data_IF_691691703667
#
_entry.id   IF_691691703667
#
_cell.length_a   1.000
_cell.length_b   1.000
_cell.length_c   1.000
_cell.angle_alpha   90.00
_cell.angle_beta   90.00
_cell.angle_gamma   90.00
#
_symmetry.space_group_name_H-M   'P 1'
#
loop_
_entity.id
_entity.type
_entity.pdbx_description
1 polymer ?
#
# COMPACT_ATOMS: atom_id res chain seq x y z
N UNK A 1 13.22 33.78 46.33
CA UNK A 1 11.73 33.70 46.55
C UNK A 1 11.39 34.98 46.22
N UNK A 2 10.33 34.52 45.12
CA UNK A 2 8.88 35.35 44.90
C UNK A 2 8.86 35.99 43.64
N UNK A 3 8.73 35.21 42.35
CA UNK A 3 8.22 36.14 41.09
C UNK A 3 7.23 36.95 41.30
N UNK A 4 7.46 37.80 39.85
CA UNK A 4 6.84 38.87 39.15
C UNK A 4 5.32 38.23 38.05
N UNK A 5 4.18 38.53 38.03
CA UNK A 5 3.20 38.77 37.34
C UNK A 5 3.08 38.62 35.85
N UNK A 6 2.11 38.19 35.76
CA UNK A 6 1.64 37.88 34.25
C UNK A 6 1.51 39.11 33.57
N UNK A 7 1.74 39.01 32.17
CA UNK A 7 1.68 40.18 31.18
C UNK A 7 1.69 39.51 29.58
N UNK A 8 -0.18 39.33 29.19
CA UNK A 8 -0.31 38.49 28.38
C UNK A 8 0.21 39.98 26.78
N UNK A 9 1.15 39.40 26.22
CA UNK A 9 1.88 40.00 25.25
C UNK A 9 1.04 39.25 23.87
N UNK A 10 0.37 40.45 23.56
CA UNK A 10 -0.34 40.71 22.09
C UNK A 10 0.54 39.39 21.24
N UNK A 11 -0.40 38.30 20.41
CA UNK A 11 0.41 37.66 19.12
C UNK A 11 -0.81 38.81 17.91
N UNK A 12 0.01 39.40 17.44
CA UNK A 12 -0.71 39.97 15.74
C UNK A 12 -0.56 38.66 15.05
N UNK A 13 -1.51 38.27 14.36
CA UNK A 13 -1.46 37.24 13.64
C UNK A 13 -1.36 37.92 12.44
N UNK A 14 -0.26 38.33 11.82
CA UNK A 14 -0.43 38.71 10.18
C UNK A 14 0.63 37.83 9.98
N UNK A 15 -0.38 36.66 9.35
CA UNK A 15 0.51 35.98 8.25
C UNK A 15 -0.46 35.28 7.12
N UNK A 16 0.23 35.04 5.89
CA UNK A 16 -0.32 35.17 4.78
C UNK A 16 -1.20 33.64 4.91
N UNK A 17 -2.76 33.45 4.39
CA UNK A 17 -2.98 32.36 4.03
C UNK A 17 -2.64 31.39 3.17
N UNK A 18 -1.60 30.36 3.99
CA UNK A 18 -1.26 29.40 3.03
C UNK A 18 -2.73 28.44 2.56
N UNK A 19 -2.95 28.84 1.08
CA UNK A 19 -4.25 28.15 0.98
C UNK A 19 -3.90 26.51 0.12
N UNK A 20 -4.20 25.59 1.02
CA UNK A 20 -4.23 24.36 0.42
C UNK A 20 -4.41 23.94 -1.09
N UNK A 21 -3.24 23.90 -1.75
CA UNK A 21 -3.34 23.46 -3.20
C UNK A 21 -4.81 21.96 -3.36
N UNK A 22 -5.99 22.86 -3.60
CA UNK A 22 -7.23 21.73 -4.93
C UNK A 22 -6.29 21.07 -5.48
N UNK A 23 -6.08 20.38 -5.85
CA UNK A 23 -5.90 19.40 -7.46
C UNK A 23 -7.13 19.26 -7.71
N UNK A 24 -7.94 20.20 -8.59
CA UNK A 24 -8.84 19.83 -9.81
C UNK A 24 -8.11 18.48 -10.48
N UNK A 25 -8.90 17.49 -10.04
CA UNK A 25 -8.48 16.55 -11.52
C UNK A 25 -8.72 16.94 -12.91
N UNK A 26 -8.44 17.79 -13.25
CA UNK A 26 -8.44 18.04 -14.83
C UNK A 26 -7.30 17.08 -15.42
N UNK A 27 -7.42 15.90 -16.15
CA UNK A 27 -6.75 15.50 -17.35
C UNK A 27 -5.66 15.35 -16.99
N UNK A 28 -4.71 14.17 -16.75
CA UNK A 28 -4.29 13.40 -17.39
C UNK A 28 -4.28 12.16 -17.36
N UNK A 29 -4.78 11.94 -18.66
CA UNK A 29 -4.29 10.15 -19.45
C UNK A 29 -3.02 9.56 -19.46
N UNK A 30 -3.05 8.19 -19.08
CA UNK A 30 -1.67 7.32 -18.88
C UNK A 30 -0.76 7.67 -18.08
N UNK A 31 -1.29 7.23 -17.20
CA UNK A 31 0.05 6.39 -15.82
C UNK A 31 -1.00 5.71 -15.34
N UNK A 32 -0.24 4.37 -14.76
CA UNK A 32 -0.78 3.30 -13.87
C UNK A 32 -1.85 3.30 -13.02
N UNK A 33 -2.97 2.78 -13.15
CA UNK A 33 -3.89 3.19 -11.56
C UNK A 33 -3.12 2.85 -10.21
N UNK A 34 -3.04 4.13 -10.03
CA UNK A 34 -2.90 4.43 -8.58
C UNK A 34 -3.79 3.37 -6.82
N UNK A 35 -3.91 2.45 -7.36
CA UNK A 35 -4.79 1.80 -7.21
C UNK A 35 -4.56 1.75 -5.47
N UNK A 36 -5.08 2.72 -5.13
CA UNK A 36 -5.51 2.93 -3.36
C UNK A 36 -4.24 1.93 -2.52
N UNK A 37 -3.18 2.20 -2.60
CA UNK A 37 -2.28 1.58 -1.99
C UNK A 37 -2.79 1.93 -0.71
N UNK A 38 -3.29 0.88 0.42
CA UNK A 38 -3.21 0.77 1.90
C UNK A 38 -1.97 1.09 1.92
N UNK A 39 -2.10 2.11 3.11
CA UNK A 39 -0.52 2.78 3.56
C UNK A 39 -0.05 2.01 4.44
N UNK A 40 -0.62 1.31 4.74
CA UNK A 40 0.01 0.08 5.84
C UNK A 40 0.77 -1.09 5.08
N UNK A 41 0.60 -1.05 3.36
CA UNK A 41 1.35 -2.30 3.11
C UNK A 41 3.00 -1.84 2.54
N UNK A 42 2.97 -0.16 2.83
CA UNK A 42 4.49 0.45 2.73
C UNK A 42 5.34 0.24 3.40
N UNK A 43 4.85 -0.55 5.12
CA UNK A 43 6.00 -0.67 6.32
C UNK A 43 5.93 -2.32 6.08
N UNK A 44 7.37 -2.31 4.81
CA UNK A 44 8.12 -3.49 4.81
C UNK A 44 7.30 -4.89 4.62
N UNK A 45 5.78 -4.37 3.77
CA UNK A 45 5.00 -5.54 3.46
C UNK A 45 4.70 -6.83 4.29
N UNK A 46 3.99 -5.94 5.52
CA UNK A 46 3.08 -6.04 6.54
C UNK A 46 1.49 -6.46 5.56
N UNK A 47 1.29 -7.30 6.04
CA UNK A 47 -0.28 -7.89 5.79
C UNK A 47 -0.20 -8.49 4.33
N UNK A 48 0.84 -9.05 3.64
CA UNK A 48 0.68 -9.36 2.10
C UNK A 48 -0.13 -10.60 1.88
N UNK A 49 0.16 -11.46 3.37
CA UNK A 49 -0.42 -13.18 3.48
C UNK A 49 -1.42 -12.85 4.61
N UNK A 50 -2.64 -12.01 4.82
CA UNK A 50 -3.12 -11.38 5.50
C UNK A 50 -4.17 -12.46 5.05
N UNK A 51 -5.23 -13.33 5.70
CA UNK A 51 -6.20 -14.22 5.36
C UNK A 51 -7.49 -13.68 4.30
N UNK A 52 -7.79 -12.81 4.97
CA UNK A 52 -8.88 -11.60 4.09
C UNK A 52 -8.53 -11.52 2.90
N UNK A 53 -7.09 -11.01 2.50
CA UNK A 53 -6.41 -10.63 1.21
C UNK A 53 -6.29 -12.16 0.41
N UNK A 54 -6.06 -13.29 0.97
CA UNK A 54 -5.68 -13.94 0.46
C UNK A 54 -7.04 -15.05 0.00
N UNK A 55 -8.33 -14.58 0.74
CA UNK A 55 -9.35 -15.01 0.29
C UNK A 55 -9.65 -14.22 -0.88
N UNK A 56 -10.12 -12.97 -0.95
CA UNK A 56 -10.30 -12.11 -2.20
C UNK A 56 -9.26 -12.98 -3.50
N UNK A 57 -8.16 -12.96 -3.53
CA UNK A 57 -6.75 -13.66 -4.49
C UNK A 57 -7.94 -15.16 -5.02
N UNK A 58 -8.39 -15.61 -4.17
CA UNK A 58 -8.59 -17.46 -4.39
C UNK A 58 -10.40 -16.62 -5.18
N UNK A 59 -10.92 -15.64 -5.09
CA UNK A 59 -11.95 -15.04 -5.73
C UNK A 59 -11.85 -14.63 -6.85
N UNK A 60 -10.82 -13.87 -7.01
CA UNK A 60 -10.73 -12.96 -7.88
C UNK A 60 -10.23 -11.88 -8.39
N UNK A 61 -10.30 -10.37 -9.43
CA UNK A 61 -9.08 -9.63 -10.32
C UNK A 61 -8.17 -9.49 -9.71
N UNK A 62 -7.69 -9.23 -8.43
CA UNK A 62 -6.45 -8.20 -7.92
C UNK A 62 -5.67 -9.32 -8.04
N UNK A 63 -5.57 -10.67 -8.38
CA UNK A 63 -4.69 -11.71 -8.24
C UNK A 63 -3.38 -10.90 -8.68
N UNK A 64 -2.98 -10.89 -9.67
CA UNK A 64 -1.86 -10.76 -10.87
C UNK A 64 -1.57 -9.42 -10.47
N UNK A 65 -1.36 -8.51 -9.78
CA UNK A 65 -1.21 -7.58 -9.12
C UNK A 65 -0.49 -7.76 -7.35
N UNK A 66 -1.08 -8.33 -7.27
CA UNK A 66 -0.78 -8.59 -5.96
C UNK A 66 0.19 -9.79 -5.61
N UNK A 67 0.41 -10.74 -6.92
CA UNK A 67 1.36 -11.52 -7.33
C UNK A 67 2.81 -10.95 -7.87
N UNK A 68 2.27 -9.84 -8.52
CA UNK A 68 3.80 -8.76 -8.47
C UNK A 68 4.33 -7.66 -7.44
N UNK A 69 3.26 -7.49 -6.63
CA UNK A 69 3.47 -7.24 -5.30
C UNK A 69 4.63 -8.19 -4.33
N UNK A 70 4.17 -9.36 -4.38
CA UNK A 70 4.93 -10.84 -3.90
C UNK A 70 5.95 -10.81 -4.34
N UNK A 71 6.73 -10.54 -5.84
CA UNK A 71 7.80 -10.50 -6.17
C UNK A 71 8.48 -9.43 -5.59
N UNK A 72 7.56 -8.07 -5.85
CA UNK A 72 8.68 -7.09 -5.06
C UNK A 72 9.21 -6.67 -3.37
N UNK A 73 8.83 -8.06 -2.73
CA UNK A 73 8.94 -8.18 -1.70
C UNK A 73 10.05 -9.49 -1.29
N UNK A 74 10.44 -9.99 -2.66
CA UNK A 74 11.32 -10.87 -3.10
C UNK A 74 10.79 -12.46 -2.83
N UNK A 75 9.57 -12.70 -2.82
CA UNK A 75 8.66 -13.56 -2.42
C UNK A 75 8.90 -14.57 -4.20
N UNK A 76 9.16 -15.88 -4.12
CA UNK A 76 8.67 -16.83 -5.20
C UNK A 76 8.51 -17.97 -4.49
N UNK A 77 7.97 -19.07 -6.15
CA UNK A 77 6.82 -20.28 -5.02
C UNK A 77 7.86 -21.14 -4.26
N UNK A 78 8.57 -21.02 -3.41
CA UNK A 78 9.72 -21.99 -3.15
C UNK A 78 9.81 -21.41 -1.58
N UNK A 79 9.32 -19.76 -1.50
CA UNK A 79 9.93 -19.29 -0.34
C UNK A 79 8.71 -18.39 0.20
N UNK A 80 7.55 -18.82 -0.44
CA UNK A 80 5.94 -18.34 0.56
C UNK A 80 5.65 -19.05 2.43
N UNK A 81 5.71 -18.08 2.43
CA UNK A 81 4.97 -18.55 4.05
C UNK A 81 4.17 -19.63 4.64
N UNK A 82 3.74 -20.39 5.57
CA UNK A 82 3.41 -21.70 6.00
C UNK A 82 1.60 -20.96 5.94
N UNK A 83 1.02 -19.74 5.96
CA UNK A 83 -0.26 -19.30 5.86
C UNK A 83 -1.00 -19.67 4.36
N UNK A 84 -0.07 -20.07 3.40
CA UNK A 84 -0.39 -20.30 1.85
C UNK A 84 -0.20 -21.92 1.66
N UNK A 85 -0.09 -22.60 2.77
CA UNK A 85 -0.38 -24.22 2.57
C UNK A 85 -1.77 -24.44 2.97
N UNK A 86 -2.85 -23.81 3.57
CA UNK A 86 -4.16 -23.84 3.60
C UNK A 86 -5.01 -22.67 1.78
N UNK A 87 -3.92 -22.11 1.13
CA UNK A 87 -4.15 -22.09 -0.09
C UNK A 87 -3.33 -22.36 -1.16
N UNK A 88 -3.44 -23.82 -0.88
CA UNK A 88 -2.23 -24.50 -2.19
C UNK A 88 -2.54 -24.34 -3.35
N UNK A 89 -3.87 -23.77 -4.16
CA UNK A 89 -4.72 -23.71 -5.34
C UNK A 89 -3.77 -22.30 -6.00
N UNK A 90 -3.96 -21.01 -4.65
CA UNK A 90 -3.75 -19.94 -4.81
C UNK A 90 -1.65 -19.83 -5.07
N UNK A 91 -0.83 -21.09 -3.97
CA UNK A 91 0.42 -21.27 -4.59
C UNK A 91 0.71 -21.79 -6.02
N UNK A 92 0.14 -22.54 -6.35
CA UNK A 92 -0.23 -23.13 -7.77
C UNK A 92 0.00 -22.39 -8.70
N UNK A 93 -1.23 -21.35 -8.57
CA UNK A 93 -1.70 -19.92 -9.58
C UNK A 93 -0.22 -18.99 -9.45
N UNK A 94 -0.02 -18.88 -8.29
CA UNK A 94 1.70 -18.39 -8.46
C UNK A 94 2.66 -19.11 -9.09
N UNK A 95 2.84 -20.03 -9.14
CA UNK A 95 4.00 -20.85 -9.29
C UNK A 95 3.77 -20.64 -11.26
N UNK A 96 2.18 -20.83 -11.70
CA UNK A 96 2.51 -20.84 -13.02
C UNK A 96 2.37 -19.73 -13.50
N UNK A 97 2.52 -18.42 -12.84
CA UNK A 97 2.43 -17.26 -13.29
C UNK A 97 4.09 -16.96 -13.52
N UNK A 98 4.58 -16.83 -11.92
CA UNK A 98 5.36 -16.61 -11.57
C UNK A 98 6.74 -16.97 -13.30
N UNK A 99 6.46 -18.54 -13.71
CA UNK A 99 7.28 -19.30 -14.62
C UNK A 99 6.73 -19.19 -15.72
N UNK A 100 5.94 -18.84 -16.40
CA UNK A 100 5.58 -19.12 -17.68
C UNK A 100 4.65 -18.29 -18.03
N UNK A 101 3.71 -16.95 -17.71
CA UNK A 101 2.80 -15.90 -18.05
C UNK A 101 4.33 -14.78 -18.04
N UNK A 102 4.99 -14.95 -17.06
CA UNK A 102 5.67 -13.37 -17.08
C UNK A 102 7.23 -13.42 -18.03
N UNK A 103 7.15 -14.53 -18.96
CA UNK A 103 8.02 -14.03 -20.45
C UNK A 103 7.15 -13.48 -21.28
N UNK A 104 6.56 -12.48 -21.34
CA UNK A 104 6.20 -12.36 -22.55
C UNK A 104 6.03 -10.66 -22.64
#
# INVERSE_FOLDING_TARGET
MASPELTGTGQVIGGDKRSLRYHDDDNRADEEEEENVDEEERKGGANLFDTTKLDEMVEGTKRIARFKRWMKYNYNPHNLPSVMDDYSGLREKFRIWYYYTRIQ
#
